data_IF_623714140301
#
_entry.id   IF_623714140301
#
_cell.length_a   1.000
_cell.length_b   1.000
_cell.length_c   1.000
_cell.angle_alpha   90.00
_cell.angle_beta   90.00
_cell.angle_gamma   90.00
#
_symmetry.space_group_name_H-M   'P 1'
#
loop_
_entity.id
_entity.type
_entity.pdbx_description
1 polymer ?
#
# COMPACT_ATOMS: atom_id res chain seq x y z
N UNK A 1 0.19 9.83 -6.55
CA UNK A 1 0.69 8.98 -5.25
C UNK A 1 -0.49 8.10 -4.60
N UNK A 2 -0.52 6.93 -4.49
CA UNK A 2 -1.60 5.96 -3.96
C UNK A 2 -1.12 6.22 -2.32
N UNK A 3 -2.45 5.81 -1.90
CA UNK A 3 -2.39 5.55 -0.20
C UNK A 3 -2.83 4.18 0.01
N UNK A 4 -2.06 3.60 1.15
CA UNK A 4 -2.21 2.10 1.59
C UNK A 4 -2.70 1.96 2.72
N UNK A 5 -3.32 0.65 3.41
CA UNK A 5 -3.31 0.07 4.63
C UNK A 5 -2.99 -1.45 4.56
N UNK A 6 -2.70 -2.00 5.47
CA UNK A 6 -2.58 -3.20 5.77
C UNK A 6 -2.93 -3.38 7.08
N UNK A 7 -3.32 -4.54 7.40
CA UNK A 7 -4.03 -5.03 8.61
C UNK A 7 -3.89 -6.65 8.85
N UNK A 8 -3.19 -7.00 9.82
CA UNK A 8 -2.54 -8.46 10.12
C UNK A 8 -2.89 -8.33 11.87
N UNK A 9 -3.80 -9.65 12.06
CA UNK A 9 -3.94 -9.78 13.70
C UNK A 9 -4.46 -11.43 14.07
N UNK A 10 -4.76 -11.48 15.06
CA UNK A 10 -4.63 -12.97 15.32
C UNK A 10 -6.55 -12.56 15.66
N UNK A 11 -7.23 -11.92 15.98
CA UNK A 11 -8.61 -11.65 16.11
C UNK A 11 -9.14 -11.21 14.72
N UNK A 12 -10.34 -11.08 14.49
CA UNK A 12 -10.98 -10.75 13.07
C UNK A 12 -11.10 -9.25 13.65
N UNK A 13 -11.03 -8.15 12.07
CA UNK A 13 -12.15 -7.23 12.15
C UNK A 13 -12.88 -6.86 11.29
N UNK A 14 -13.61 -6.02 11.33
CA UNK A 14 -14.69 -5.63 10.76
C UNK A 14 -14.15 -4.39 9.71
N UNK A 15 -14.13 -4.84 8.17
CA UNK A 15 -13.70 -3.65 7.67
C UNK A 15 -13.79 -1.83 7.85
N UNK A 16 -15.14 -2.02 8.28
CA UNK A 16 -15.50 -0.57 8.17
C UNK A 16 -14.29 0.23 9.84
N UNK A 17 -14.20 -0.63 10.61
CA UNK A 17 -13.46 -0.45 11.71
C UNK A 17 -11.65 0.28 10.76
N UNK A 18 -11.57 -0.23 10.14
CA UNK A 18 -10.19 -0.02 8.74
C UNK A 18 -10.40 1.10 7.77
N UNK A 19 -11.79 0.79 7.14
CA UNK A 19 -12.05 1.56 6.15
C UNK A 19 -12.78 2.81 6.04
N UNK A 20 -13.85 3.21 6.76
CA UNK A 20 -14.54 4.19 6.92
C UNK A 20 -15.07 4.82 8.03
N UNK A 21 -15.10 4.02 9.29
CA UNK A 21 -15.32 4.83 10.64
C UNK A 21 -14.25 5.82 10.95
N UNK A 22 -12.96 5.37 11.21
CA UNK A 22 -11.97 6.42 11.52
C UNK A 22 -11.56 7.67 10.80
N UNK A 23 -11.54 8.70 12.07
CA UNK A 23 -11.81 10.31 11.17
C UNK A 23 -10.56 10.42 10.05
N UNK A 24 -9.82 9.82 10.43
CA UNK A 24 -8.54 10.26 9.11
C UNK A 24 -8.34 8.46 8.28
N UNK A 25 -9.61 7.70 8.11
CA UNK A 25 -9.65 6.73 7.33
C UNK A 25 -8.75 6.33 6.46
N UNK A 26 -8.67 5.36 5.69
CA UNK A 26 -7.83 5.28 4.30
C UNK A 26 -9.66 6.29 3.18
N UNK A 27 -10.09 6.10 3.71
CA UNK A 27 -10.85 6.75 2.22
C UNK A 27 -11.42 8.28 2.64
N UNK A 28 -11.01 8.74 3.87
CA UNK A 28 -10.83 10.54 4.13
C UNK A 28 -9.42 10.60 3.50
N UNK A 29 -8.55 9.99 3.65
CA UNK A 29 -7.48 9.79 3.09
C UNK A 29 -7.21 11.03 1.37
N UNK A 30 -8.53 9.37 0.94
CA UNK A 30 -8.77 9.89 -0.59
C UNK A 30 -8.58 11.55 -1.38
N UNK A 31 -9.17 11.97 0.08
CA UNK A 31 -9.49 13.23 -0.49
C UNK A 31 -8.97 14.56 0.46
N UNK A 32 -8.43 13.89 1.80
CA UNK A 32 -7.54 14.68 2.64
C UNK A 32 -6.68 13.90 3.24
N UNK A 33 -5.54 13.82 2.14
CA UNK A 33 -3.79 13.32 2.62
C UNK A 33 -3.11 14.22 2.58
N UNK A 34 -2.46 13.84 4.19
CA UNK A 34 -1.90 15.22 4.99
C UNK A 34 -0.37 15.19 4.76
N UNK A 35 0.02 13.33 4.13
CA UNK A 35 1.21 13.28 4.34
C UNK A 35 1.73 12.90 2.58
N UNK A 36 1.03 12.92 1.42
CA UNK A 36 1.69 13.15 0.68
C UNK A 36 2.61 13.81 0.17
N UNK A 37 3.90 13.67 -0.24
CA UNK A 37 4.94 14.51 -1.08
C UNK A 37 4.26 15.30 -2.21
N UNK A 38 3.46 15.01 -3.00
CA UNK A 38 2.91 15.50 -4.36
C UNK A 38 1.99 16.20 -4.01
N UNK A 39 2.20 17.63 -3.85
CA UNK A 39 1.08 18.63 -3.53
C UNK A 39 -0.06 18.70 -4.77
N UNK A 40 0.97 18.74 -6.14
CA UNK A 40 0.24 18.94 -7.51
C UNK A 40 -1.57 18.23 -7.89
N UNK A 41 -1.84 17.34 -7.14
CA UNK A 41 -2.76 16.64 -7.10
C UNK A 41 -3.33 16.04 -5.92
N UNK A 42 -4.22 16.42 -5.13
CA UNK A 42 -4.30 16.40 -4.02
C UNK A 42 -5.41 14.87 -3.28
N UNK A 43 -5.88 14.89 -4.67
CA UNK A 43 -6.69 13.32 -4.69
C UNK A 43 -6.13 12.09 -5.28
N UNK A 44 -6.84 10.90 -4.55
CA UNK A 44 -6.46 9.44 -4.79
C UNK A 44 -8.23 9.37 -5.55
N UNK A 45 -8.49 9.81 -6.37
CA UNK A 45 -9.91 9.63 -7.59
C UNK A 45 -9.94 8.15 -8.61
N UNK A 46 -8.49 7.74 -8.70
CA UNK A 46 -8.90 6.94 -10.18
C UNK A 46 -9.32 5.44 -9.68
N UNK A 47 -9.80 5.06 -8.61
CA UNK A 47 -10.33 3.71 -8.02
C UNK A 47 -9.90 3.43 -6.70
N UNK A 48 -10.35 2.35 -6.29
CA UNK A 48 -9.45 1.42 -5.18
C UNK A 48 -9.75 -0.02 -5.28
N UNK A 49 -8.67 -0.52 -3.97
CA UNK A 49 -9.11 -2.14 -4.25
C UNK A 49 -8.94 -2.66 -2.70
N UNK A 50 -9.75 -3.94 -2.54
CA UNK A 50 -9.33 -3.91 -0.97
C UNK A 50 -9.60 -5.64 -1.34
N UNK A 51 -8.55 -6.54 -0.36
CA UNK A 51 -8.81 -7.69 -0.37
C UNK A 51 -8.11 -8.33 0.69
N UNK A 52 -8.58 -9.59 1.11
CA UNK A 52 -8.50 -9.75 2.58
C UNK A 52 -8.33 -11.44 2.08
N UNK A 53 -8.55 -11.97 3.33
CA UNK A 53 -7.96 -13.55 3.65
C UNK A 53 -9.28 -14.27 4.85
N UNK A 54 -10.51 -15.26 4.36
CA UNK A 54 -11.01 -15.37 5.42
C UNK A 54 -10.47 -16.15 6.17
N UNK A 55 -10.81 -16.28 7.55
CA UNK A 55 -9.78 -17.00 8.81
C UNK A 55 -10.58 -18.34 8.81
N UNK A 56 -11.71 -18.83 8.16
CA UNK A 56 -12.11 -19.77 8.55
C UNK A 56 -11.81 -21.03 7.63
N UNK A 57 -10.85 -20.55 6.08
CA UNK A 57 -10.36 -21.49 5.35
C UNK A 57 -9.03 -21.63 5.76
N UNK A 58 -8.45 -20.40 6.80
CA UNK A 58 -6.76 -21.24 6.90
C UNK A 58 -6.57 -22.04 8.37
N UNK A 59 -7.84 -22.47 9.12
CA UNK A 59 -7.38 -23.20 10.39
C UNK A 59 -8.51 -24.73 10.31
N UNK A 60 -9.20 -24.82 9.41
CA UNK A 60 -9.73 -25.90 9.01
C UNK A 60 -10.44 -27.11 7.79
N UNK A 61 -9.88 -28.04 7.70
CA UNK A 61 -10.12 -29.06 6.44
C UNK A 61 -11.26 -30.47 6.71
N UNK A 62 -12.52 -29.50 6.61
CA UNK A 62 -13.21 -30.41 6.57
C UNK A 62 -14.22 -31.23 5.10
N UNK A 63 -14.09 -30.35 4.38
CA UNK A 63 -13.80 -30.35 2.71
C UNK A 63 -12.75 -29.57 2.18
N UNK A 64 -12.03 -30.04 1.31
CA UNK A 64 -11.41 -28.78 0.35
C UNK A 64 -12.36 -28.23 -0.88
N UNK A 65 -12.95 -27.17 -0.54
CA UNK A 65 -13.40 -26.17 -1.08
C UNK A 65 -12.64 -25.67 -2.56
N UNK A 66 -13.19 -25.43 -3.21
CA UNK A 66 -11.95 -25.31 -4.81
C UNK A 66 -11.38 -23.85 -4.25
N UNK A 67 -11.65 -23.09 -3.40
CA UNK A 67 -11.69 -22.01 -2.84
C UNK A 67 -10.23 -22.08 -1.65
N UNK A 68 -10.37 -22.59 -1.13
CA UNK A 68 -9.21 -22.29 0.25
C UNK A 68 -8.46 -21.76 0.16
N UNK A 69 -8.22 -20.88 0.85
CA UNK A 69 -7.19 -19.69 1.13
C UNK A 69 -6.83 -18.71 -0.17
N UNK A 70 -7.41 -19.01 -0.61
CA UNK A 70 -7.80 -17.81 -1.82
C UNK A 70 -8.02 -16.53 -0.86
N UNK A 71 -7.11 -15.32 -1.94
CA UNK A 71 -7.66 -13.96 -1.69
C UNK A 71 -8.89 -13.53 -2.13
N UNK A 72 -10.14 -13.43 -0.98
CA UNK A 72 -11.14 -12.74 -1.60
C UNK A 72 -10.63 -10.74 -2.23
N UNK A 73 -10.72 -10.66 -3.25
CA UNK A 73 -10.87 -9.22 -3.59
C UNK A 73 -11.92 -8.18 -4.66
N UNK A 74 -12.06 -7.29 -4.04
CA UNK A 74 -13.43 -5.87 -4.41
C UNK A 74 -12.06 -4.98 -5.33
N UNK A 75 -12.45 -4.77 -6.62
CA UNK A 75 -11.74 -3.33 -7.06
C UNK A 75 -12.97 -2.01 -7.65
N UNK A 76 -12.61 -0.83 -7.42
CA UNK A 76 -13.03 -0.07 -8.66
C UNK A 76 -12.64 0.61 -9.12
N UNK A 77 -12.72 1.05 -10.36
CA UNK A 77 -12.36 2.49 -10.98
C UNK A 77 -12.97 3.45 -10.33
N UNK A 78 -14.11 3.52 -9.61
CA UNK A 78 -14.82 4.90 -9.39
C UNK A 78 -14.05 5.14 -7.93
N UNK A 79 -13.71 6.26 -7.64
CA UNK A 79 -13.57 7.00 -6.61
C UNK A 79 -13.97 6.23 -5.26
N UNK A 80 -13.40 6.08 -3.92
CA UNK A 80 -13.72 5.45 -2.65
C UNK A 80 -14.84 6.07 -2.12
N UNK A 81 -14.64 6.79 -2.23
CA UNK A 81 -15.88 8.05 -1.35
C UNK A 81 -17.35 7.77 -1.99
N UNK A 82 -17.62 7.88 -3.32
CA UNK A 82 -18.80 7.72 -3.95
C UNK A 82 -19.44 6.41 -3.88
N UNK A 83 -18.72 4.91 -2.94
CA UNK A 83 -19.40 4.15 -3.09
C UNK A 83 -19.78 3.79 -1.45
N UNK A 84 -19.75 5.02 -0.38
CA UNK A 84 -20.59 4.80 0.38
C UNK A 84 -21.75 5.94 0.22
N UNK A 85 -22.72 4.66 0.40
CA UNK A 85 -23.78 5.61 0.34
C UNK A 85 -24.32 6.05 1.54
N UNK A 86 -24.05 7.40 1.81
CA UNK A 86 -24.35 8.70 2.29
C UNK A 86 -23.64 9.51 2.64
N UNK A 87 -22.72 10.14 2.08
CA UNK A 87 -21.45 11.08 2.15
C UNK A 87 -21.12 11.61 1.25
N UNK A 88 -21.74 12.47 0.15
CA UNK A 88 -21.23 13.23 -0.55
C UNK A 88 -22.26 14.38 -0.75
N UNK A 89 -21.90 15.83 -0.57
CA UNK A 89 -22.91 16.76 -1.09
C UNK A 89 -22.77 16.77 -2.58
N UNK A 90 -24.19 16.98 -3.47
CA UNK A 90 -24.67 16.78 -4.23
C UNK A 90 -24.15 17.90 -5.15
N UNK A 91 -23.29 17.98 -5.87
CA UNK A 91 -22.53 18.84 -6.86
C UNK A 91 -21.64 18.70 -8.11
N UNK A 92 -21.18 17.19 -7.91
CA UNK A 92 -20.23 16.33 -9.13
C UNK A 92 -20.79 14.93 -9.38
N UNK A 93 -21.67 14.91 -10.64
CA UNK A 93 -22.29 13.88 -10.86
C UNK A 93 -22.66 13.90 -11.92
N UNK A 94 -21.77 14.02 -13.09
CA UNK A 94 -21.95 13.95 -14.25
C UNK A 94 -20.55 12.85 -15.12
N UNK A 95 -20.81 11.49 -15.35
CA UNK A 95 -20.06 11.46 -16.26
C UNK A 95 -20.62 9.91 -16.44
N UNK A 96 -20.46 9.07 -17.77
CA UNK A 96 -21.53 8.03 -18.60
C UNK A 96 -20.75 6.60 -18.11
N UNK A 97 -21.34 5.93 -18.21
CA UNK A 97 -21.52 4.29 -18.22
C UNK A 97 -21.30 4.22 -19.81
N UNK A 98 -19.98 3.57 -19.97
CA UNK A 98 -19.63 2.56 -21.17
C UNK A 98 -19.17 0.89 -20.93
N UNK A 99 -20.48 0.52 -20.73
CA UNK A 99 -20.02 -1.04 -21.41
C UNK A 99 -19.34 -1.35 -22.57
N UNK A 100 -19.08 -2.90 -21.87
CA UNK A 100 -18.44 -4.21 -22.63
C UNK A 100 -19.06 -5.41 -22.29
N UNK A 101 -19.62 -6.15 -23.17
CA UNK A 101 -20.45 -7.34 -22.90
C UNK A 101 -19.57 -8.59 -23.44
N UNK A 102 -19.65 -9.37 -22.07
CA UNK A 102 -19.60 -11.09 -22.63
C UNK A 102 -18.19 -11.61 -21.89
N UNK A 103 -18.29 -12.33 -20.80
CA UNK A 103 -17.88 -13.44 -20.37
C UNK A 103 -17.87 -13.82 -19.28
N UNK A 104 -18.58 -15.53 -18.70
CA UNK A 104 -19.16 -15.90 -17.62
C UNK A 104 -17.88 -15.69 -16.80
N UNK A 105 -18.34 -14.83 -15.52
CA UNK A 105 -17.73 -14.75 -14.44
C UNK A 105 -17.71 -16.63 -13.68
N UNK A 106 -16.35 -16.81 -12.99
CA UNK A 106 -16.53 -18.53 -12.46
C UNK A 106 -16.94 -17.47 -10.73
N UNK A 107 -18.52 -17.68 -10.90
CA UNK A 107 -19.40 -18.01 -9.62
C UNK A 107 -19.34 -18.77 -8.73
N UNK A 108 -17.99 -18.28 -7.67
CA UNK A 108 -17.61 -18.31 -6.13
C UNK A 108 -17.76 -17.02 -5.48
N UNK A 109 -17.03 -16.06 -5.97
CA UNK A 109 -17.19 -15.02 -4.15
C UNK A 109 -18.32 -14.14 -5.21
N UNK A 110 -18.90 -13.87 -5.93
CA UNK A 110 -19.89 -13.13 -6.69
C UNK A 110 -21.36 -13.70 -6.51
N UNK A 111 -21.36 -15.20 -6.35
CA UNK A 111 -22.39 -15.90 -6.05
C UNK A 111 -22.36 -15.63 -4.81
N UNK A 112 -21.26 -15.37 -4.14
CA UNK A 112 -21.87 -15.25 -2.72
C UNK A 112 -22.61 -13.73 -2.09
N UNK A 113 -21.76 -13.03 -2.86
CA UNK A 113 -22.09 -11.48 -2.81
C UNK A 113 -23.86 -11.78 -3.48
N UNK A 114 -23.96 -12.12 -4.26
CA UNK A 114 -25.67 -12.13 -5.22
C UNK A 114 -26.27 -12.74 -3.90
N UNK A 115 -26.16 -13.85 -3.94
CA UNK A 115 -26.92 -15.04 -2.59
C UNK A 115 -27.36 -13.61 -1.17
N UNK A 116 -26.35 -13.45 -0.75
CA UNK A 116 -26.55 -12.80 0.43
C UNK A 116 -27.31 -11.62 0.05
N UNK A 117 -27.35 -11.14 -1.51
CA UNK A 117 -28.23 -9.76 -1.62
C UNK A 117 -29.99 -10.38 -2.13
N UNK A 118 -29.64 -11.53 -2.08
CA UNK A 118 -30.86 -12.20 -2.66
C UNK A 118 -31.95 -12.62 -1.35
N UNK A 119 -31.36 -12.94 -0.65
CA UNK A 119 -31.85 -13.46 0.85
C UNK A 119 -32.47 -11.96 1.73
N UNK A 120 -32.22 -10.99 1.59
CA UNK A 120 -32.68 -9.63 2.11
C UNK A 120 -33.94 -9.23 1.14
N UNK A 121 -34.86 -8.77 1.75
CA UNK A 121 -36.04 -7.57 1.17
C UNK A 121 -35.85 -6.47 0.48
N UNK A 122 -34.88 -6.87 -0.32
CA UNK A 122 -34.12 -5.08 -0.85
C UNK A 122 -34.04 -5.44 -2.13
N UNK A 123 -34.07 -4.34 -3.21
CA UNK A 123 -34.40 -4.05 -4.33
C UNK A 123 -33.18 -4.25 -5.13
N UNK A 124 -33.52 -4.28 -7.20
CA UNK A 124 -32.71 -5.58 -7.45
C UNK A 124 -31.25 -5.65 -8.36
N UNK A 125 -30.27 -6.54 -7.33
CA UNK A 125 -29.61 -7.24 -8.67
C UNK A 125 -28.38 -5.92 -9.23
N UNK A 126 -28.36 -4.43 -9.44
CA UNK A 126 -27.97 -3.43 -9.96
C UNK A 126 -26.23 -2.52 -9.38
N UNK A 127 -26.68 -2.85 -7.90
CA UNK A 127 -25.29 -1.86 -7.38
C UNK A 127 -24.19 -3.01 -6.62
N UNK A 128 -23.39 -2.37 -6.92
CA UNK A 128 -21.87 -2.91 -6.55
C UNK A 128 -21.02 -2.00 -6.19
N UNK A 129 -21.76 -1.82 -4.73
CA UNK A 129 -20.95 -0.54 -3.95
C UNK A 129 -20.18 -1.23 -2.80
N UNK A 130 -19.47 -0.37 -2.03
CA UNK A 130 -18.43 -0.42 -1.32
C UNK A 130 -19.49 -0.93 0.11
N UNK A 131 -20.65 -0.26 0.30
CA UNK A 131 -21.39 -1.19 0.86
C UNK A 131 -21.79 -2.92 0.87
N UNK A 132 -22.22 -2.93 -0.31
CA UNK A 132 -22.40 -4.52 0.08
C UNK A 132 -21.20 -5.38 0.06
N UNK A 133 -19.96 -4.74 -0.42
CA UNK A 133 -18.71 -5.84 0.31
C UNK A 133 -18.48 -5.48 1.94
N UNK A 134 -18.68 -3.90 2.24
CA UNK A 134 -19.08 -4.60 3.41
C UNK A 134 -19.87 -5.61 4.41
N UNK A 135 -21.48 -4.77 3.97
CA UNK A 135 -22.76 -6.31 4.65
C UNK A 135 -22.21 -8.04 4.00
N UNK A 136 -20.90 -7.97 2.62
CA UNK A 136 -20.91 -9.77 2.61
C UNK A 136 -19.50 -9.70 3.80
N UNK A 137 -18.97 -8.55 3.51
CA UNK A 137 -17.98 -8.73 4.54
C UNK A 137 -18.33 -9.00 6.06
N UNK A 138 -19.38 -8.19 6.94
CA UNK A 138 -19.74 -8.14 7.85
C UNK A 138 -20.78 -9.39 8.68
N UNK A 139 -20.81 -10.15 7.38
CA UNK A 139 -21.83 -11.88 7.63
C UNK A 139 -20.45 -12.48 7.89
N UNK A 140 -19.54 -12.87 7.51
CA UNK A 140 -18.30 -13.50 8.46
C UNK A 140 -17.90 -12.55 9.16
N UNK A 141 -17.62 -12.81 10.54
CA UNK A 141 -17.06 -12.14 11.58
C UNK A 141 -15.68 -12.88 11.40
N UNK A 142 -15.03 -13.02 10.61
CA UNK A 142 -13.48 -14.24 10.73
C UNK A 142 -12.52 -13.69 10.13
N UNK A 143 -12.04 -12.84 10.01
CA UNK A 143 -10.80 -11.73 9.46
C UNK A 143 -9.63 -11.59 9.62
N UNK A 144 -8.54 -12.37 9.98
CA UNK A 144 -7.33 -12.13 10.30
C UNK A 144 -6.50 -11.13 9.69
N UNK A 145 -6.26 -11.19 8.08
CA UNK A 145 -5.87 -10.29 7.44
C UNK A 145 -6.58 -9.74 6.23
N UNK A 146 -5.80 -8.34 6.04
CA UNK A 146 -6.79 -7.11 5.31
C UNK A 146 -5.56 -7.09 4.53
N UNK A 147 -5.95 -6.82 3.07
CA UNK A 147 -4.88 -5.34 2.09
C UNK A 147 -5.85 -4.24 1.41
N UNK A 148 -5.59 -3.26 1.98
CA UNK A 148 -6.18 -2.30 1.45
C UNK A 148 -5.43 -1.16 0.63
N UNK A 149 -5.88 -0.92 -0.33
CA UNK A 149 -5.07 0.23 -1.66
C UNK A 149 -5.93 1.18 -2.13
N UNK A 150 -6.06 2.42 -2.06
CA UNK A 150 -6.26 3.11 -2.68
C UNK A 150 -5.48 4.29 -3.86
N UNK A 151 -6.13 4.49 -4.77
CA UNK A 151 -5.26 4.60 -6.61
C UNK A 151 -5.57 6.56 -6.32
N UNK A 152 -4.20 6.87 -6.89
CA UNK A 152 -3.89 8.16 -7.54
C UNK A 152 -3.27 8.14 -8.62
N UNK A 153 -3.63 8.25 -9.78
CA UNK A 153 -3.12 8.11 -11.58
C UNK A 153 -2.39 9.39 -11.23
N UNK A 154 -1.62 9.18 -11.99
CA UNK A 154 -0.81 10.99 -13.08
C UNK A 154 -1.30 10.60 -14.54
N UNK A 155 -2.06 10.29 -14.50
CA UNK A 155 -2.77 10.09 -16.23
C UNK A 155 -3.83 9.96 -16.79
N UNK A 156 -5.36 10.83 -17.73
CA UNK A 156 -6.49 10.26 -17.29
C UNK A 156 -6.75 8.40 -18.14
N UNK A 157 -5.52 8.40 -18.65
CA UNK A 157 -5.69 6.90 -19.86
C UNK A 157 -4.89 5.68 -18.94
N UNK A 158 -4.25 5.94 -17.79
CA UNK A 158 -3.62 4.79 -16.60
C UNK A 158 -4.47 4.26 -15.89
N UNK A 159 -5.86 4.04 -15.64
CA UNK A 159 -7.11 4.04 -14.82
C UNK A 159 -6.54 2.43 -14.15
N UNK A 160 -5.59 2.00 -14.55
CA UNK A 160 -5.06 0.73 -13.91
C UNK A 160 -4.06 0.29 -12.82
N UNK A 161 -3.65 1.45 -12.19
CA UNK A 161 -2.80 1.86 -11.13
C UNK A 161 -3.22 1.42 -9.80
N UNK A 162 -2.44 0.11 -9.54
CA UNK A 162 -3.20 -0.77 -8.31
C UNK A 162 -4.03 -1.14 -8.79
N UNK A 163 -4.37 -2.57 -9.03
CA UNK A 163 -5.18 -3.66 -8.77
C UNK A 163 -4.60 -3.91 -7.78
N UNK A 164 -4.98 -4.44 -6.43
CA UNK A 164 -4.90 -5.37 -5.58
C UNK A 164 -4.58 -7.02 -6.85
N UNK A 165 -3.16 -7.09 -6.74
CA UNK A 165 -2.35 -8.13 -7.74
C UNK A 165 -3.03 -9.02 -6.96
N UNK A 166 -3.22 -10.12 -7.91
CA UNK A 166 -3.15 -11.58 -7.29
C UNK A 166 -2.76 -12.33 -8.57
N UNK A 167 -1.80 -13.10 -8.41
CA UNK A 167 -1.16 -14.09 -9.52
C UNK A 167 -2.21 -14.99 -10.15
N UNK A 168 -3.28 -14.40 -11.32
CA UNK A 168 -4.35 -15.47 -12.12
C UNK A 168 -3.39 -16.40 -13.32
N UNK A 169 -3.02 -18.00 -12.23
CA UNK A 169 -2.06 -18.39 -13.18
C UNK A 169 -3.34 -19.81 -14.14
N UNK A 170 -3.58 -18.78 -15.01
CA UNK A 170 -4.51 -19.83 -16.00
C UNK A 170 -6.07 -19.86 -15.34
N UNK A 171 -6.62 -21.13 -15.71
CA UNK A 171 -7.59 -22.17 -15.12
C UNK A 171 -7.58 -22.80 -13.90
N UNK A 172 -6.14 -23.14 -13.52
CA UNK A 172 -5.82 -23.86 -12.45
C UNK A 172 -5.61 -22.81 -11.64
N UNK A 173 -6.54 -22.68 -10.27
CA UNK A 173 -6.56 -22.04 -8.94
C UNK A 173 -5.34 -20.71 -8.89
N UNK A 174 -6.04 -19.33 -8.42
CA UNK A 174 -5.50 -18.07 -8.18
C UNK A 174 -4.37 -18.50 -7.25
N UNK A 175 -3.20 -17.74 -7.38
CA UNK A 175 -2.14 -17.31 -6.37
C UNK A 175 -2.67 -16.74 -5.02
N UNK A 176 -2.33 -17.11 -4.06
CA UNK A 176 -2.66 -16.63 -2.76
C UNK A 176 -2.07 -15.03 -2.41
N UNK A 177 -1.09 -14.86 -3.50
CA UNK A 177 -0.27 -13.23 -3.01
C UNK A 177 -0.70 -12.43 -3.35
N UNK A 178 -0.98 -11.13 -2.63
CA UNK A 178 -1.69 -9.90 -2.77
C UNK A 178 -0.56 -8.94 -2.73
N UNK A 179 -0.61 -8.22 -3.99
CA UNK A 179 0.78 -7.06 -3.88
C UNK A 179 -0.06 -5.55 -4.02
N UNK A 180 0.92 -4.74 -2.99
CA UNK A 180 0.50 -3.26 -3.69
C UNK A 180 1.41 -2.24 -3.78
N UNK A 181 1.55 -0.95 -4.35
CA UNK A 181 2.65 -0.29 -4.45
C UNK A 181 2.16 1.17 -4.25
N UNK A 182 2.57 1.62 -3.01
CA UNK A 182 2.64 3.48 -3.37
C UNK A 182 3.98 3.99 -3.50
N UNK A 183 3.48 4.58 -4.78
CA UNK A 183 4.90 5.29 -5.49
C UNK A 183 5.10 5.44 -6.74
N UNK A 184 6.43 5.54 -7.44
CA UNK A 184 6.35 5.88 -8.60
C UNK A 184 7.76 4.91 -9.16
N UNK A 185 7.84 4.10 -10.33
CA UNK A 185 9.15 4.02 -10.81
C UNK A 185 9.69 5.08 -11.68
N UNK A 186 10.62 6.14 -11.47
CA UNK A 186 11.34 7.24 -12.30
C UNK A 186 11.14 6.31 -13.35
N UNK A 187 11.12 7.08 -14.45
CA UNK A 187 11.02 7.02 -16.12
C UNK A 187 10.94 5.75 -16.44
N UNK A 188 10.01 5.06 -15.75
CA UNK A 188 9.63 3.80 -16.22
C UNK A 188 9.35 3.17 -17.21
N UNK A 189 9.19 3.81 -18.32
CA UNK A 189 8.91 3.76 -20.25
C UNK A 189 10.78 3.23 -20.52
N UNK A 190 11.53 4.11 -20.12
CA UNK A 190 12.85 3.66 -20.34
C UNK A 190 12.90 2.22 -20.12
N UNK A 191 12.99 2.01 -19.18
CA UNK A 191 13.06 0.55 -18.50
C UNK A 191 11.99 -0.56 -18.80
N UNK A 192 10.90 -0.27 -18.97
CA UNK A 192 9.81 -1.05 -19.31
C UNK A 192 9.89 -2.97 -19.81
N UNK A 193 10.25 -2.11 -21.42
CA UNK A 193 10.87 -3.11 -22.51
C UNK A 193 11.67 -4.31 -21.76
N UNK A 194 12.92 -3.37 -21.06
CA UNK A 194 13.96 -4.37 -20.92
C UNK A 194 13.32 -5.32 -19.45
N UNK A 195 12.43 -4.96 -18.61
CA UNK A 195 12.02 -5.21 -17.65
C UNK A 195 10.82 -6.75 -18.52
N UNK A 196 9.79 -6.33 -19.20
CA UNK A 196 9.06 -7.62 -19.72
C UNK A 196 9.85 -8.28 -20.60
N UNK A 197 11.13 -8.11 -21.29
CA UNK A 197 12.07 -9.09 -22.14
C UNK A 197 12.60 -9.91 -20.87
N UNK A 198 12.85 -9.68 -19.72
CA UNK A 198 13.45 -10.35 -19.19
C UNK A 198 12.48 -11.69 -18.20
N UNK A 199 11.32 -11.53 -18.25
CA UNK A 199 9.67 -12.02 -17.62
C UNK A 199 10.11 -13.65 -18.64
N UNK A 200 9.72 -14.72 -17.82
CA UNK A 200 8.64 -15.90 -18.45
C UNK A 200 7.30 -15.28 -19.13
N UNK A 201 7.56 -16.03 -20.48
CA UNK A 201 5.96 -15.77 -20.81
C UNK A 201 4.83 -16.08 -19.75
N UNK A 202 5.07 -16.96 -19.25
CA UNK A 202 3.81 -17.25 -17.62
C UNK A 202 3.96 -15.97 -17.14
N UNK A 203 5.12 -15.49 -16.48
CA UNK A 203 5.20 -14.38 -15.58
C UNK A 203 4.54 -12.56 -16.87
N UNK A 204 4.96 -12.50 -17.99
CA UNK A 204 4.50 -11.79 -18.97
C UNK A 204 3.41 -11.60 -19.23
N UNK A 205 2.63 -12.96 -18.70
CA UNK A 205 1.32 -12.70 -19.38
C UNK A 205 0.18 -12.34 -17.85
N UNK A 206 1.16 -12.15 -17.10
CA UNK A 206 0.67 -11.96 -15.27
C UNK A 206 -0.04 -10.25 -15.15
N UNK A 207 0.68 -9.02 -15.75
CA UNK A 207 0.11 -8.02 -15.84
C UNK A 207 -1.25 -7.57 -16.61
N UNK A 208 -2.08 -6.86 -15.98
CA UNK A 208 -3.03 -6.85 -17.15
C UNK A 208 -3.42 -5.10 -17.24
N UNK A 209 -2.44 -4.36 -17.16
CA UNK A 209 -2.32 -3.14 -17.57
C UNK A 209 -0.59 -2.51 -17.75
N UNK A 210 -0.68 -1.58 -17.78
CA UNK A 210 0.45 -0.85 -18.43
C UNK A 210 1.41 -0.50 -17.41
N UNK A 211 0.71 -0.69 -16.15
CA UNK A 211 1.62 0.40 -14.48
C UNK A 211 2.84 -0.09 -14.50
N UNK A 212 3.93 0.71 -13.25
CA UNK A 212 4.77 0.15 -13.22
C UNK A 212 4.76 -0.80 -11.87
N UNK A 213 3.40 -0.50 -11.19
CA UNK A 213 2.89 -1.38 -9.77
C UNK A 213 3.24 -3.02 -10.49
N UNK A 214 2.45 -2.58 -11.76
CA UNK A 214 1.81 -4.39 -12.18
C UNK A 214 3.25 -5.01 -13.19
N UNK A 215 3.94 -4.24 -13.01
CA UNK A 215 5.40 -4.97 -14.41
C UNK A 215 6.50 -5.17 -12.87
N UNK A 216 6.46 -4.44 -11.71
CA UNK A 216 6.98 -4.89 -10.68
C UNK A 216 6.90 -5.89 -9.79
N UNK A 217 5.25 -6.02 -9.44
CA UNK A 217 5.00 -7.23 -9.49
C UNK A 217 5.67 -8.63 -10.08
N UNK A 218 5.13 -8.91 -11.46
CA UNK A 218 5.56 -9.33 -11.80
C UNK A 218 6.84 -9.85 -12.14
N UNK A 219 7.97 -8.85 -11.63
CA UNK A 219 9.41 -8.86 -11.83
C UNK A 219 9.84 -9.11 -10.11
N UNK A 220 8.66 -8.84 -9.23
CA UNK A 220 8.94 -9.73 -7.58
C UNK A 220 8.93 -11.41 -7.97
N UNK A 221 7.97 -11.66 -8.76
CA UNK A 221 7.14 -12.90 -8.50
C UNK A 221 8.50 -13.70 -9.77
N UNK A 222 9.31 -13.20 -10.33
CA UNK A 222 10.30 -14.19 -10.99
C UNK A 222 11.62 -14.45 -10.27
N UNK A 223 11.63 -13.47 -9.25
CA UNK A 223 12.88 -13.74 -7.92
C UNK A 223 12.16 -14.97 -6.94
N UNK A 224 11.09 -15.20 -6.82
CA UNK A 224 10.27 -16.59 -6.18
C UNK A 224 11.11 -17.54 -6.82
N UNK A 225 11.65 -19.18 -5.83
CA UNK A 225 11.73 -20.04 -6.49
C UNK A 225 10.45 -20.81 -7.26
N UNK A 226 9.66 -20.94 -6.61
CA UNK A 226 8.62 -21.12 -7.70
C UNK A 226 7.23 -20.32 -7.43
N UNK A 227 7.37 -19.43 -8.63
CA UNK A 227 5.76 -18.81 -8.55
C UNK A 227 4.46 -18.97 -8.57
N UNK A 228 4.53 -19.99 -8.38
CA UNK A 228 2.74 -21.01 -8.10
C UNK A 228 2.75 -21.63 -7.23
N UNK A 229 3.65 -21.42 -6.09
CA UNK A 229 3.94 -21.58 -4.40
C UNK A 229 2.52 -21.34 -3.62
N UNK A 230 2.03 -21.59 -3.05
CA UNK A 230 0.89 -21.23 -2.09
C UNK A 230 1.33 -20.54 -1.02
N UNK A 231 2.57 -20.51 -0.56
CA UNK A 231 3.33 -19.61 0.74
C UNK A 231 4.87 -19.91 0.97
N UNK A 232 4.87 -18.97 0.98
CA UNK A 232 6.14 -18.69 1.62
C UNK A 232 6.67 -18.51 2.55
N UNK A 233 8.34 -18.67 2.93
CA UNK A 233 8.80 -18.33 4.33
C UNK A 233 8.96 -16.57 4.40
N UNK A 234 9.46 -15.95 5.30
CA UNK A 234 9.09 -14.83 5.26
C UNK A 234 10.57 -14.05 4.55
N UNK A 235 11.52 -14.91 4.84
CA UNK A 235 12.90 -14.59 4.14
C UNK A 235 12.76 -14.83 2.96
N UNK A 236 12.05 -15.70 2.54
CA UNK A 236 12.07 -15.95 1.04
C UNK A 236 11.41 -14.60 -0.10
N UNK A 237 10.30 -14.02 0.64
CA UNK A 237 9.41 -13.29 0.35
C UNK A 237 10.37 -11.95 0.88
N UNK A 238 11.34 -11.60 1.65
CA UNK A 238 11.89 -10.18 1.83
C UNK A 238 13.11 -10.52 0.68
N UNK A 239 14.02 -11.80 0.50
CA UNK A 239 14.62 -11.85 -0.57
C UNK A 239 14.86 -11.69 -1.71
N UNK A 240 13.28 -11.79 -2.41
CA UNK A 240 12.17 -11.50 -3.72
C UNK A 240 12.08 -10.00 -3.68
N UNK A 241 11.91 -9.51 -2.42
CA UNK A 241 11.87 -7.97 -2.45
C UNK A 241 12.48 -6.94 -2.74
N UNK A 242 13.98 -7.49 -1.88
CA UNK A 242 15.11 -6.86 -2.45
C UNK A 242 16.00 -7.05 -4.04
N UNK A 243 15.59 -8.25 -3.82
CA UNK A 243 15.81 -8.44 -5.50
C UNK A 243 15.17 -7.87 -6.28
N UNK A 244 13.92 -7.73 -6.20
CA UNK A 244 13.44 -6.72 -7.03
C UNK A 244 13.51 -5.61 -7.44
N UNK A 245 14.13 -4.38 -6.05
CA UNK A 245 14.07 -3.08 -5.82
C UNK A 245 15.44 -3.17 -6.70
N UNK A 246 16.77 -4.05 -5.92
CA UNK A 246 18.28 -4.04 -6.75
C UNK A 246 18.20 -4.18 -8.12
N UNK A 247 17.13 -4.84 -8.16
CA UNK A 247 17.29 -4.85 -10.27
C UNK A 247 16.34 -3.74 -10.90
N UNK A 248 15.60 -3.40 -10.40
CA UNK A 248 14.87 -2.05 -10.92
C UNK A 248 16.06 -0.73 -10.83
N UNK A 249 16.77 -0.83 -9.59
CA UNK A 249 17.62 0.56 -9.93
C UNK A 249 18.90 0.04 -10.49
N UNK A 250 18.86 -1.05 -10.65
CA UNK A 250 20.08 -1.48 -11.63
C UNK A 250 19.63 -1.04 -13.08
N UNK A 251 19.13 -1.24 -13.76
CA UNK A 251 17.99 -0.94 -15.27
C UNK A 251 17.99 0.76 -14.62
N UNK A 252 17.66 1.35 -14.02
CA UNK A 252 17.33 3.14 -13.62
C UNK A 252 18.55 3.69 -13.78
N UNK A 253 19.92 2.65 -13.49
CA UNK A 253 21.10 3.37 -13.43
C UNK A 253 21.88 3.03 -15.21
N UNK A 254 21.18 2.20 -15.77
CA UNK A 254 22.24 1.56 -16.71
C UNK A 254 20.95 2.79 -17.49
N UNK A 255 19.68 2.81 -17.77
CA UNK A 255 18.76 4.03 -18.26
C UNK A 255 19.48 5.22 -18.18
N UNK A 256 20.42 5.69 -17.20
CA UNK A 256 20.73 7.22 -16.75
C UNK A 256 19.17 7.84 -15.93
N UNK A 257 18.71 6.96 -15.51
CA UNK A 257 17.34 8.02 -15.13
C UNK A 257 17.92 8.45 -13.46
N UNK A 258 17.87 9.73 -13.47
CA UNK A 258 18.25 10.92 -12.46
C UNK A 258 17.34 11.22 -11.04
N UNK A 259 15.88 11.10 -11.20
CA UNK A 259 14.75 11.14 -10.68
C UNK A 259 14.76 10.06 -9.91
N UNK A 260 14.16 10.40 -8.66
CA UNK A 260 14.11 9.25 -7.73
C UNK A 260 13.25 8.15 -7.85
N UNK A 261 13.22 7.10 -7.88
CA UNK A 261 11.68 6.18 -7.78
C UNK A 261 11.44 5.96 -5.90
N UNK A 262 9.98 6.02 -6.39
CA UNK A 262 9.42 5.57 -4.85
C UNK A 262 8.89 4.17 -4.97
N UNK A 263 9.12 3.12 -3.74
CA UNK A 263 8.68 1.96 -3.88
C UNK A 263 8.69 1.56 -2.20
N UNK A 264 7.30 2.58 -2.01
CA UNK A 264 6.95 1.05 -0.98
C UNK A 264 5.87 0.33 -1.52
N UNK A 265 6.84 -1.30 -1.90
CA UNK A 265 5.55 -2.37 -1.90
C UNK A 265 5.38 -2.62 -0.82
N UNK A 266 4.13 -3.47 -0.92
CA UNK A 266 3.83 -4.41 0.11
C UNK A 266 3.19 -6.01 -0.52
N UNK A 267 3.83 -7.15 -0.06
CA UNK A 267 3.38 -8.29 -0.70
C UNK A 267 3.13 -8.76 1.07
N UNK A 268 1.78 -9.77 0.63
CA UNK A 268 1.31 -10.35 1.87
C UNK A 268 0.86 -12.07 0.60
N UNK A 269 1.00 -13.25 1.29
CA UNK A 269 0.91 -14.68 1.20
C UNK A 269 -0.14 -14.90 1.99
N UNK A 270 -1.22 -14.19 2.70
CA UNK A 270 -2.19 -14.63 3.68
C UNK A 270 -1.67 -14.82 5.24
N UNK A 271 -0.47 -15.26 5.48
CA UNK A 271 0.27 -15.78 6.24
C UNK A 271 1.72 -14.74 6.88
N UNK A 272 2.15 -13.99 5.89
CA UNK A 272 2.95 -13.59 6.24
C UNK A 272 2.63 -11.75 5.64
N UNK A 273 3.04 -10.68 6.12
CA UNK A 273 3.38 -9.20 5.49
C UNK A 273 4.69 -8.99 5.05
N UNK A 274 5.63 -8.47 3.96
CA UNK A 274 6.41 -7.60 3.76
C UNK A 274 6.06 -6.25 2.85
N UNK A 275 6.56 -5.28 3.74
CA UNK A 275 6.72 -4.14 3.22
C UNK A 275 7.69 -3.09 2.96
N UNK A 276 8.05 -2.24 1.61
CA UNK A 276 9.23 -1.63 2.14
C UNK A 276 8.72 -0.21 2.13
N UNK A 277 9.67 0.76 2.70
CA UNK A 277 9.95 2.39 2.86
C UNK A 277 10.88 2.27 2.28
N UNK A 278 10.81 3.26 0.68
CA UNK A 278 12.33 2.85 -0.20
C UNK A 278 11.74 4.18 -1.18
N UNK A 279 13.53 4.83 -1.49
CA UNK A 279 13.96 5.89 -2.59
C UNK A 279 14.94 5.25 -2.51
N UNK A 280 15.14 5.33 -4.00
CA UNK A 280 16.44 5.66 -4.98
C UNK A 280 17.34 6.74 -4.40
N UNK A 281 17.52 7.59 -3.76
CA UNK A 281 18.01 8.95 -3.36
C UNK A 281 18.38 9.05 -2.03
N UNK A 282 19.92 9.54 -1.90
CA UNK A 282 19.86 9.80 -0.52
C UNK A 282 19.52 11.36 0.17
N UNK A 283 18.85 12.22 -0.54
CA UNK A 283 18.35 13.49 -0.65
C UNK A 283 17.18 13.29 -0.63
N UNK A 284 16.14 12.69 -1.05
CA UNK A 284 15.03 12.98 -1.04
C UNK A 284 14.76 12.45 0.05
N UNK A 285 12.38 12.43 0.16
CA UNK A 285 12.27 11.45 1.43
C UNK A 285 11.40 10.95 0.61
N UNK A 286 11.39 9.35 1.28
CA UNK A 286 10.50 8.37 0.76
C UNK A 286 9.45 8.47 1.09
N UNK A 287 8.23 8.11 -0.01
CA UNK A 287 6.61 8.24 0.68
C UNK A 287 6.28 7.64 2.16
N UNK A 288 5.63 8.28 2.87
CA UNK A 288 5.45 8.04 4.05
C UNK A 288 4.77 6.78 4.65
N UNK A 289 5.53 5.68 5.59
CA UNK A 289 4.75 5.15 5.96
C UNK A 289 5.26 4.16 6.91
N UNK A 290 3.42 4.31 8.33
CA UNK A 290 3.80 4.52 9.19
C UNK A 290 3.04 2.74 9.97
N UNK A 291 3.82 2.23 11.05
CA UNK A 291 2.70 0.78 11.41
C UNK A 291 2.22 1.31 13.07
N UNK A 292 1.69 0.73 13.00
CA UNK A 292 1.01 0.50 14.87
C UNK A 292 0.75 -0.70 15.53
N UNK A 293 0.85 -0.81 16.34
CA UNK A 293 1.20 -2.45 16.58
C UNK A 293 0.15 -2.44 18.19
N UNK A 294 -0.32 -3.40 18.54
CA UNK A 294 -1.38 -3.64 19.99
C UNK A 294 -1.97 -4.88 20.39
N UNK A 295 -3.15 -4.49 21.08
CA UNK A 295 -3.92 -5.78 21.40
C UNK A 295 -5.43 -5.64 20.65
N UNK A 296 -5.63 -4.43 21.00
CA UNK A 296 -7.01 -3.80 19.98
C UNK A 296 -7.29 -2.68 19.55
N UNK A 297 -8.00 -2.31 18.45
CA UNK A 297 -7.88 -1.36 17.72
C UNK A 297 -9.32 -0.85 17.73
N UNK A 298 -10.32 0.06 18.58
CA UNK A 298 -11.03 0.50 18.77
C UNK A 298 -11.67 2.15 18.95
N UNK A 299 -13.27 2.22 18.52
CA UNK A 299 -13.49 3.82 18.84
C UNK A 299 -13.32 3.94 20.20
N UNK A 300 -13.00 4.82 21.02
CA UNK A 300 -13.00 5.17 22.64
C UNK A 300 -14.12 6.24 22.60
N UNK A 301 -14.44 6.99 21.36
CA UNK A 301 -15.72 8.23 21.48
C UNK A 301 -16.06 8.58 20.43
N UNK A 302 -16.88 8.22 20.36
CA UNK A 302 -17.66 8.89 19.16
C UNK A 302 -17.84 10.03 17.89
N UNK A 303 -17.79 9.43 16.86
CA UNK A 303 -17.08 10.40 15.87
C UNK A 303 -15.64 10.05 15.07
N UNK A 304 -15.47 8.57 15.21
CA UNK A 304 -14.08 8.13 14.61
C UNK A 304 -12.92 8.36 15.31
N UNK A 305 -12.88 8.70 16.37
CA UNK A 305 -12.22 8.79 17.05
C UNK A 305 -11.80 7.04 17.85
N UNK A 306 -10.40 6.44 17.05
CA UNK A 306 -10.32 5.77 17.02
C UNK A 306 -8.72 5.33 17.74
N UNK A 307 -8.25 4.71 18.56
CA UNK A 307 -6.80 4.27 19.42
C UNK A 307 -6.53 2.63 19.16
N UNK A 308 -5.05 2.78 19.22
CA UNK A 308 -4.64 1.41 19.28
C UNK A 308 -3.86 1.20 21.07
N UNK A 309 -4.58 0.50 21.72
CA UNK A 309 -4.56 -0.16 22.92
C UNK A 309 -3.29 -1.45 23.17
N UNK A 310 -2.50 -1.48 23.90
CA UNK A 310 -1.51 -2.26 24.35
C UNK A 310 -1.89 -3.03 25.63
N UNK A 311 -2.62 -3.76 25.57
CA UNK A 311 -3.31 -4.39 27.33
C UNK A 311 -2.39 -5.41 27.78
N UNK A 312 -1.49 -6.56 26.84
CA UNK A 312 -0.55 -7.31 27.26
C UNK A 312 0.51 -7.24 26.95
N UNK A 313 1.50 -8.21 27.08
CA UNK A 313 2.95 -7.79 26.55
C UNK A 313 3.08 -8.63 25.36
N UNK A 314 1.82 -9.28 24.92
CA UNK A 314 1.68 -10.05 23.31
C UNK A 314 0.95 -8.97 22.24
N UNK A 315 1.84 -8.62 20.69
CA UNK A 315 0.95 -7.99 20.51
C UNK A 315 0.03 -9.10 19.48
N UNK A 316 -1.20 -8.50 19.59
CA UNK A 316 -2.06 -9.28 18.96
C UNK A 316 -2.23 -8.83 17.37
N UNK A 317 -2.02 -7.35 17.41
CA UNK A 317 -2.63 -7.04 15.70
C UNK A 317 -1.40 -5.83 15.23
N UNK A 318 -1.15 -5.61 14.18
CA UNK A 318 -0.01 -4.62 13.26
C UNK A 318 -1.25 -4.13 12.03
N UNK A 319 -1.14 -2.90 12.21
CA UNK A 319 -1.56 -2.15 10.98
C UNK A 319 -0.03 -1.46 10.29
N UNK A 320 -0.01 -1.25 8.96
CA UNK A 320 1.04 -0.73 8.08
C UNK A 320 -0.08 0.18 7.46
N UNK A 321 0.60 1.17 7.66
CA UNK A 321 -0.39 2.68 6.62
C UNK A 321 0.13 3.68 6.09
N UNK A 322 0.46 4.08 5.01
CA UNK A 322 0.88 5.72 4.08
C UNK A 322 0.69 6.44 5.09
N UNK A 323 -0.36 6.64 5.97
CA UNK A 323 -0.61 8.09 7.14
C UNK A 323 -2.07 7.29 8.29
N UNK A 324 -1.04 7.60 9.24
CA UNK A 324 -1.72 7.17 10.61
C UNK A 324 -3.29 7.21 10.57
N UNK A 325 -4.11 6.49 11.12
CA UNK A 325 -5.55 6.28 10.62
C UNK A 325 -5.55 7.55 11.91
N UNK A 326 -5.60 7.79 13.11
CA UNK A 326 -6.25 8.02 14.37
C UNK A 326 -4.59 9.63 14.19
N UNK A 327 -5.86 10.60 15.21
CA UNK A 327 -4.28 11.53 15.88
C UNK A 327 -3.24 11.45 16.79
N UNK A 328 -3.40 10.28 17.70
CA UNK A 328 -3.15 9.95 18.71
C UNK A 328 -1.59 9.44 18.40
N UNK A 329 -0.78 10.34 18.32
CA UNK A 329 0.55 10.49 17.56
C UNK A 329 1.20 8.98 18.48
N UNK A 330 1.46 8.90 20.07
CA UNK A 330 1.97 7.66 20.67
C UNK A 330 1.49 6.52 19.84
N UNK A 331 0.52 6.42 18.75
CA UNK A 331 -0.10 4.88 18.40
C UNK A 331 0.82 4.75 17.68
N UNK A 332 1.38 5.87 16.58
CA UNK A 332 2.21 5.00 15.10
C UNK A 332 3.21 5.56 15.68
N UNK A 333 4.16 4.60 15.23
CA UNK A 333 5.75 4.83 14.37
C UNK A 333 5.90 5.14 12.90
N UNK A 334 6.84 6.21 12.66
CA UNK A 334 7.15 6.13 11.51
C UNK A 334 8.39 5.09 11.08
N UNK A 335 8.03 4.63 9.94
CA UNK A 335 9.14 3.56 9.17
C UNK A 335 10.30 4.31 9.19
N UNK A 336 11.70 4.02 9.59
CA UNK A 336 12.59 4.63 8.16
C UNK A 336 12.48 4.39 7.63
N UNK A 337 13.65 5.56 6.26
CA UNK A 337 13.31 5.56 4.93
C UNK A 337 14.49 4.29 4.76
N UNK A 338 14.07 3.77 3.61
CA UNK A 338 14.80 2.99 3.51
C UNK A 338 14.87 1.45 4.07
N UNK A 339 13.86 1.21 4.59
CA UNK A 339 13.74 -0.14 5.36
C UNK A 339 12.43 -1.02 5.09
N UNK A 340 13.04 -2.10 5.04
CA UNK A 340 11.71 -3.43 5.18
C UNK A 340 11.65 -3.94 6.59
N UNK A 341 10.09 -3.74 6.09
CA UNK A 341 9.01 -4.76 7.16
C UNK A 341 9.03 -5.77 7.16
N UNK A 342 9.16 -6.61 8.02
CA UNK A 342 8.42 -8.46 7.82
C UNK A 342 7.76 -8.28 8.56
N UNK A 343 6.12 -8.62 9.18
CA UNK A 343 5.46 -9.51 9.67
C UNK A 343 5.46 -11.06 9.46
N UNK A 344 5.55 -11.74 10.38
CA UNK A 344 6.09 -13.11 10.53
C UNK A 344 4.32 -13.73 10.79
N UNK A 345 4.52 -15.19 10.27
CA UNK A 345 2.98 -15.67 11.00
C UNK A 345 3.00 -15.84 12.36
N UNK A 346 3.77 -16.15 12.97
CA UNK A 346 3.62 -15.52 14.69
C UNK A 346 3.62 -14.22 15.50
N UNK A 347 3.81 -13.46 14.71
CA UNK A 347 3.00 -12.08 14.92
C UNK A 347 4.29 -11.25 15.40
N UNK A 348 5.56 -11.89 14.74
CA UNK A 348 6.80 -10.69 15.19
C UNK A 348 6.61 -9.95 14.15
N UNK A 349 7.54 -8.47 14.42
CA UNK A 349 7.94 -7.98 13.75
C UNK A 349 9.49 -7.37 13.21
N UNK A 350 9.86 -7.18 12.36
CA UNK A 350 11.09 -7.04 11.80
C UNK A 350 11.23 -5.92 11.26
N UNK A 351 11.92 -5.09 11.56
CA UNK A 351 12.34 -3.93 10.86
C UNK A 351 13.88 -4.64 10.27
N UNK A 352 14.42 -4.15 9.31
CA UNK A 352 15.50 -4.15 8.92
C UNK A 352 16.10 -3.34 7.69
N UNK A 353 17.25 -2.69 7.61
CA UNK A 353 17.59 -1.59 6.82
C UNK A 353 17.99 -2.06 5.50
N UNK A 354 17.76 -1.57 4.86
CA UNK A 354 18.22 -1.83 2.92
C UNK A 354 18.92 -1.01 3.00
N UNK A 355 20.56 -1.90 2.82
CA UNK A 355 21.43 -1.50 2.86
C UNK A 355 22.06 -1.46 1.44
N UNK A 356 22.44 0.17 0.70
CA UNK A 356 22.33 0.06 -0.53
C UNK A 356 23.24 1.62 -0.79
N UNK A 357 23.52 1.63 -2.20
CA UNK A 357 23.87 2.88 -2.27
C UNK A 357 22.91 4.37 -1.97
N UNK A 358 21.75 3.91 -1.79
CA UNK A 358 20.72 4.99 -1.11
C UNK A 358 20.58 5.27 0.27
N UNK A 359 21.31 4.30 0.95
CA UNK A 359 21.24 4.06 2.46
C UNK A 359 21.81 5.28 3.04
N UNK A 360 20.96 5.57 3.82
CA UNK A 360 21.44 6.93 5.00
C UNK A 360 21.52 6.65 6.31
N UNK A 361 22.73 6.18 7.16
CA UNK A 361 22.33 5.56 8.28
C UNK A 361 21.70 6.99 9.25
N UNK A 362 20.98 7.06 10.76
CA UNK A 362 20.30 7.59 11.37
C UNK A 362 20.68 8.29 12.11
N UNK A 363 22.05 8.14 12.15
CA UNK A 363 23.31 9.82 12.73
C UNK A 363 23.03 10.86 11.66
N UNK A 364 22.76 10.21 10.16
CA UNK A 364 22.90 11.18 9.39
C UNK A 364 21.07 11.78 8.75
N UNK A 365 20.37 11.00 9.05
CA UNK A 365 18.75 11.56 9.40
C UNK A 365 18.37 12.96 9.30
N UNK A 366 18.94 13.41 10.72
CA UNK A 366 18.11 14.69 10.97
C UNK A 366 19.04 15.79 9.77
N UNK A 367 20.18 15.29 9.33
CA UNK A 367 20.32 16.58 8.14
C UNK A 367 19.72 16.26 6.93
N UNK A 368 18.98 14.86 6.40
CA UNK A 368 18.17 14.93 5.28
C UNK A 368 17.10 15.97 5.50
N UNK A 369 16.61 15.47 6.76
CA UNK A 369 15.29 16.41 6.92
C UNK A 369 15.24 18.01 6.83
N UNK A 370 16.34 18.17 7.84
CA UNK A 370 16.49 19.66 6.94
C UNK A 370 16.83 20.04 6.22
N UNK A 371 17.61 19.19 5.25
CA UNK A 371 17.87 19.82 3.78
C UNK A 371 16.75 19.93 2.89
N UNK A 372 16.19 18.56 2.96
CA UNK A 372 14.96 18.66 2.29
C UNK A 372 13.99 20.05 2.55
N UNK A 373 13.40 20.16 4.13
CA UNK A 373 13.00 21.10 4.59
C UNK A 373 13.11 22.29 4.15
N UNK A 374 14.33 23.18 4.09
CA UNK A 374 15.52 24.39 3.67
C UNK A 374 15.29 23.58 1.88
N UNK A 375 15.09 23.13 1.38
CA UNK A 375 15.00 22.86 -0.41
C UNK A 375 13.68 22.84 -0.53
N UNK A 376 12.30 22.74 0.06
CA UNK A 376 10.97 23.14 0.13
C UNK A 376 10.00 24.35 0.79
N UNK A 377 11.87 25.22 1.07
CA UNK A 377 10.84 26.30 2.07
C UNK A 377 9.93 26.30 3.33
N UNK A 378 10.35 25.10 3.99
CA UNK A 378 9.76 25.29 4.83
C UNK A 378 10.26 25.00 6.07
N UNK A 379 11.60 26.06 5.99
CA UNK A 379 12.08 26.15 7.22
C UNK A 379 11.56 27.00 8.20
N UNK A 380 10.98 27.73 8.76
CA UNK A 380 10.85 28.84 9.70
C UNK A 380 12.06 29.64 9.75
N UNK A 381 11.69 31.09 9.67
CA UNK A 381 12.79 32.51 8.74
C UNK A 381 13.76 32.56 9.79
N UNK A 382 13.85 31.66 10.94
CA UNK A 382 14.89 31.78 11.71
C UNK A 382 15.92 30.44 11.88
N UNK A 383 15.76 29.46 11.32
CA UNK A 383 16.84 28.59 10.66
C UNK A 383 17.86 28.47 9.48
N UNK A 384 17.86 29.35 9.01
CA UNK A 384 18.79 29.92 7.75
C UNK A 384 20.70 29.87 8.73
N UNK A 385 21.33 29.20 8.54
CA UNK A 385 22.52 29.70 9.04
C UNK A 385 23.28 29.72 8.12
N UNK A 386 23.49 31.30 7.73
CA UNK A 386 24.20 31.71 6.98
C UNK A 386 25.57 31.17 7.18
N UNK A 387 26.46 30.27 6.95
CA UNK A 387 27.61 29.89 6.92
C UNK A 387 28.27 31.02 6.00
N UNK A 388 28.50 31.86 5.79
CA UNK A 388 29.59 32.78 5.51
C UNK A 388 30.66 32.93 6.52
N UNK A 389 31.85 32.63 6.03
CA UNK A 389 33.22 32.54 6.42
C UNK A 389 33.92 34.04 6.60
N UNK A 390 33.92 35.07 7.30
CA UNK A 390 33.85 35.94 7.15
C UNK A 390 35.11 36.04 8.41
N UNK A 391 35.93 35.77 8.12
CA UNK A 391 37.75 36.18 8.99
C UNK A 391 37.91 37.96 8.46
N UNK A 392 38.30 38.88 9.21
CA UNK A 392 38.72 39.84 8.83
C UNK A 392 40.23 39.96 8.57
N UNK A 393 40.47 40.35 7.63
CA UNK A 393 41.92 41.23 7.20
C UNK A 393 42.80 42.05 8.40
N UNK A 394 43.54 41.52 9.39
CA UNK A 394 44.13 42.48 9.68
C UNK A 394 45.53 43.52 9.31
N UNK A 395 44.70 44.73 9.39
CA UNK A 395 45.78 45.97 9.05
C UNK A 395 46.44 46.17 10.26
N UNK A 396 47.56 46.84 10.19
CA UNK A 396 48.74 46.74 10.90
C UNK A 396 48.71 48.32 11.45
N UNK A 397 48.66 48.69 12.73
CA UNK A 397 48.87 50.02 13.17
C UNK A 397 50.26 50.60 13.27
N UNK A 398 50.41 51.31 12.30
CA UNK A 398 51.64 52.13 13.09
C UNK A 398 51.48 53.04 14.05
N UNK A 399 51.56 54.06 15.17
CA UNK A 399 53.14 53.47 15.38
C UNK A 399 53.54 54.62 16.72
N UNK A 400 54.17 54.03 17.13
CA UNK A 400 55.58 55.03 18.30
C UNK A 400 55.96 54.29 19.94
#
# INVERSE_FOLDING_TARGET
MCRLLIYKGTDSIELSHLLTRPCHSIINQAFDSRLRLDRRRPINGDGFGVGWYDSQELEQPEEPSSTQGEPCIFNSVTPAWNNVSGLVPTDYARVRDSRLPGKPYAASCQDQIASCIASQSVPPANSRSLNSVMQCACQSNNRRLAIIGQLSSMEPWQTHGMYLLTLRTGPEKPNPNQWMHNGSIADFHLIKRKLQASLSDELFAVPQGNTDSEWAFALFLSFLPNPKAKSFTPNVLKKAMLSCIARLNQWAKEAKITEPSLMNFCITDGKSVVATRYVSSRTDEAASLWFSSGTTFHEYAPGGHYRMTKSDKRENMFLIASEPLTFEKADWMEIPSNTIIVITPKMNILQIPIIDEFYVPASAENKRLGDFAATKGLLSRGQVTNEHDDTPPNEPTSGL
#
